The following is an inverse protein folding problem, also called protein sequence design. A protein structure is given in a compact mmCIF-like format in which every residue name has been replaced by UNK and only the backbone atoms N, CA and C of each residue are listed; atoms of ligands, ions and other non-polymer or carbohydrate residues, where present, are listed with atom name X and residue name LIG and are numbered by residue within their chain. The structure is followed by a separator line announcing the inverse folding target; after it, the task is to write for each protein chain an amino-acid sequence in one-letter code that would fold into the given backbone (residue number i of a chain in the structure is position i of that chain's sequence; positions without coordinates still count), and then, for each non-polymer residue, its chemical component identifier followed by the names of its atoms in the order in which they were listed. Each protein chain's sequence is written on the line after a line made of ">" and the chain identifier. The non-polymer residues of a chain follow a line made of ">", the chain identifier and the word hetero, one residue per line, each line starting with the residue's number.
data_IF_371160832353
#
_entry.id   IF_371160832353
#
_cell.length_a   1.000
_cell.length_b   1.000
_cell.length_c   1.000
_cell.angle_alpha   90.00
_cell.angle_beta   90.00
_cell.angle_gamma   90.00
#
_symmetry.space_group_name_H-M   'P 1'
#
loop_
_entity.id
_entity.type
_entity.pdbx_description
1 polymer ?
#
# COMPACT_ATOMS: atom_id res chain seq x y z
N UNK A 1 -8.00 25.05 13.60
CA UNK A 1 -7.43 26.01 12.52
C UNK A 1 -7.05 24.55 11.75
N UNK A 2 -8.09 24.67 10.46
CA UNK A 2 -7.69 23.21 9.62
C UNK A 2 -7.31 23.61 8.47
N UNK A 3 -5.91 23.42 8.67
CA UNK A 3 -4.84 23.71 7.27
C UNK A 3 -4.81 22.33 6.61
N UNK A 4 -5.80 22.55 5.74
CA UNK A 4 -5.23 22.17 4.31
C UNK A 4 -3.67 21.95 3.83
N UNK A 5 -3.79 19.94 3.75
CA UNK A 5 -2.45 19.30 3.10
C UNK A 5 -2.99 18.27 2.26
N UNK A 6 -4.03 18.75 1.72
CA UNK A 6 -4.30 17.60 0.45
C UNK A 6 -4.05 17.54 -0.90
N UNK A 7 -3.09 18.43 -1.24
CA UNK A 7 -2.63 18.61 -2.57
C UNK A 7 -1.08 17.67 -2.60
N UNK A 8 -0.07 17.62 -1.70
CA UNK A 8 0.96 17.19 -1.78
C UNK A 8 1.26 15.59 -1.32
N UNK A 9 0.02 14.86 -0.72
CA UNK A 9 -0.29 13.75 -0.62
C UNK A 9 -0.92 13.01 -1.91
N UNK A 10 -1.83 13.52 -2.44
CA UNK A 10 -2.23 13.24 -3.77
C UNK A 10 -1.02 12.78 -4.82
N UNK A 11 -0.75 14.02 -4.89
CA UNK A 11 0.71 14.30 -6.24
C UNK A 11 1.71 13.18 -5.65
N UNK A 12 2.16 12.91 -4.53
CA UNK A 12 3.02 11.84 -4.38
C UNK A 12 2.70 10.17 -4.21
N UNK A 13 1.22 9.90 -3.80
CA UNK A 13 0.84 8.92 -4.64
C UNK A 13 0.67 8.61 -6.37
N UNK A 14 0.69 9.66 -6.67
CA UNK A 14 0.54 9.81 -8.42
C UNK A 14 2.24 9.63 -8.90
N UNK A 15 2.72 10.29 -8.44
CA UNK A 15 4.17 9.95 -8.67
C UNK A 15 5.10 8.61 -8.73
N UNK A 16 4.65 7.87 -7.29
CA UNK A 16 4.47 6.43 -6.94
C UNK A 16 3.84 5.42 -7.83
N UNK A 17 2.53 5.57 -8.38
CA UNK A 17 1.81 4.95 -8.83
C UNK A 17 2.43 4.64 -10.71
N UNK A 18 2.75 6.14 -11.40
CA UNK A 18 3.43 6.63 -12.05
C UNK A 18 5.12 5.73 -12.21
N UNK A 19 5.62 5.87 -11.01
CA UNK A 19 7.22 4.92 -11.03
C UNK A 19 6.97 3.18 -10.62
N UNK A 20 5.76 3.24 -10.50
CA UNK A 20 5.87 1.28 -10.45
C UNK A 20 5.23 0.65 -12.06
N UNK A 21 4.38 1.75 -12.63
CA UNK A 21 4.32 1.82 -14.10
C UNK A 21 5.20 1.37 -14.70
N UNK A 22 6.30 1.85 -14.55
CA UNK A 22 7.70 2.32 -15.67
C UNK A 22 8.26 0.49 -15.14
N UNK A 23 8.51 0.73 -13.95
CA UNK A 23 9.31 -0.47 -13.79
C UNK A 23 8.58 -1.61 -14.32
N UNK A 24 7.20 -2.41 -14.57
CA UNK A 24 6.67 -3.18 -14.81
C UNK A 24 6.35 -3.25 -16.33
N UNK A 25 6.96 -2.42 -17.04
CA UNK A 25 7.62 -1.86 -18.41
C UNK A 25 8.69 -3.20 -19.01
N UNK A 26 9.48 -2.98 -18.17
CA UNK A 26 10.77 -4.08 -18.17
C UNK A 26 10.35 -5.60 -18.61
N UNK A 27 8.95 -5.58 -18.74
CA UNK A 27 8.70 -7.21 -19.60
C UNK A 27 7.71 -6.69 -20.74
N UNK A 28 8.32 -6.48 -21.80
CA UNK A 28 7.81 -6.63 -23.28
C UNK A 28 6.49 -5.62 -23.64
N UNK A 29 6.28 -4.50 -23.20
CA UNK A 29 5.39 -4.36 -24.88
C UNK A 29 5.46 -2.37 -24.97
N UNK A 30 6.08 -2.43 -26.40
CA UNK A 30 6.44 -0.85 -26.68
C UNK A 30 5.18 -0.38 -27.27
N UNK A 31 4.25 -0.12 -26.59
CA UNK A 31 3.28 0.87 -27.73
C UNK A 31 3.44 2.02 -27.96
N UNK A 32 3.59 2.60 -28.98
CA UNK A 32 4.09 4.02 -29.80
C UNK A 32 3.17 5.06 -29.23
N UNK A 33 3.57 6.10 -28.68
CA UNK A 33 2.76 7.17 -28.43
C UNK A 33 2.28 8.00 -29.09
N UNK A 34 1.19 7.73 -30.43
CA UNK A 34 0.88 9.19 -30.95
C UNK A 34 0.25 9.52 -30.36
N UNK A 35 0.23 10.99 -29.68
CA UNK A 35 -0.61 12.00 -29.01
C UNK A 35 -1.44 12.47 -30.22
N UNK A 36 -2.52 12.02 -29.83
CA UNK A 36 -3.39 12.32 -30.91
C UNK A 36 -4.56 13.37 -29.89
N UNK A 37 -5.20 13.96 -30.13
CA UNK A 37 -5.99 15.04 -28.63
C UNK A 37 -6.97 13.99 -29.09
N UNK A 38 -7.11 13.21 -28.25
CA UNK A 38 -8.55 12.13 -28.32
C UNK A 38 -9.35 13.26 -27.91
N UNK A 39 -10.79 12.80 -28.08
CA UNK A 39 -12.20 13.44 -27.26
C UNK A 39 -12.78 12.68 -26.59
N UNK A 40 -13.45 12.98 -25.38
CA UNK A 40 -13.93 12.41 -24.30
C UNK A 40 -14.76 11.30 -25.07
N UNK A 41 -15.36 11.38 -26.01
CA UNK A 41 -16.43 10.37 -27.24
C UNK A 41 -15.50 9.80 -27.18
N UNK A 42 -14.42 9.40 -27.81
CA UNK A 42 -13.34 8.79 -28.05
C UNK A 42 -12.61 7.88 -26.58
N UNK A 43 -12.54 8.27 -25.78
CA UNK A 43 -12.73 7.76 -24.74
C UNK A 43 -13.30 6.98 -23.92
N UNK A 44 -14.71 7.22 -24.22
CA UNK A 44 -16.09 6.34 -23.77
C UNK A 44 -16.01 5.30 -24.63
N UNK A 45 -16.06 5.31 -25.71
CA UNK A 45 -16.13 4.52 -26.59
C UNK A 45 -15.28 3.14 -26.33
N UNK A 46 -13.42 3.93 -26.56
CA UNK A 46 -12.81 2.89 -26.20
C UNK A 46 -12.47 2.02 -24.88
N UNK A 47 -13.32 2.74 -23.63
CA UNK A 47 -13.89 2.15 -22.51
C UNK A 47 -14.69 0.92 -22.36
N UNK A 48 -15.90 1.27 -23.13
CA UNK A 48 -16.73 0.66 -23.40
C UNK A 48 -16.88 -0.60 -24.07
N UNK A 49 -16.14 -0.18 -25.30
CA UNK A 49 -15.52 -1.88 -25.82
C UNK A 49 -14.85 -2.79 -24.84
N UNK A 50 -13.94 -1.96 -23.96
CA UNK A 50 -12.70 -2.78 -22.94
C UNK A 50 -13.38 -3.28 -21.70
N UNK A 51 -14.47 -3.00 -21.60
CA UNK A 51 -15.85 -3.00 -20.68
C UNK A 51 -16.63 -4.63 -21.08
N UNK A 52 -16.88 -4.40 -21.88
CA UNK A 52 -17.55 -5.24 -23.16
C UNK A 52 -16.59 -6.70 -23.19
N UNK A 53 -15.43 -6.24 -23.57
CA UNK A 53 -14.56 -7.55 -23.46
C UNK A 53 -14.27 -8.29 -21.71
N UNK A 54 -13.94 -7.72 -20.80
CA UNK A 54 -14.26 -8.13 -19.42
C UNK A 54 -15.66 -8.83 -19.58
N UNK A 55 -16.78 -8.50 -19.66
CA UNK A 55 -17.85 -8.91 -19.35
C UNK A 55 -18.25 -9.81 -20.55
N UNK A 56 -17.58 -10.29 -21.66
CA UNK A 56 -18.11 -11.56 -22.33
C UNK A 56 -16.40 -12.42 -22.20
N UNK A 57 -15.39 -12.39 -21.98
CA UNK A 57 -14.13 -13.06 -22.17
C UNK A 57 -13.88 -13.77 -20.47
N UNK A 58 -15.15 -14.58 -20.31
CA UNK A 58 -15.32 -15.39 -18.46
C UNK A 58 -14.37 -16.68 -18.58
N UNK A 59 -14.32 -17.12 -19.78
CA UNK A 59 -13.95 -18.62 -19.81
C UNK A 59 -12.04 -18.57 -19.62
N UNK A 60 -11.85 -19.70 -18.97
CA UNK A 60 -10.32 -20.28 -19.16
C UNK A 60 -9.14 -20.21 -20.29
N UNK A 61 -10.23 -20.05 -21.47
CA UNK A 61 -9.49 -19.97 -23.20
C UNK A 61 -8.66 -19.18 -22.68
N UNK A 62 -6.92 -20.03 -23.47
CA UNK A 62 -6.52 -18.98 -23.77
C UNK A 62 -6.63 -17.50 -24.23
N UNK A 63 -7.70 -17.55 -25.34
CA UNK A 63 -8.06 -16.01 -26.10
C UNK A 63 -8.82 -15.26 -25.15
N UNK A 64 -9.75 -15.88 -24.50
CA UNK A 64 -10.31 -14.89 -22.73
C UNK A 64 -9.40 -14.42 -22.71
N UNK A 65 -8.71 -15.37 -21.85
CA UNK A 65 -7.84 -14.81 -20.67
C UNK A 65 -6.74 -13.59 -21.20
N UNK A 66 -6.17 -13.44 -22.37
CA UNK A 66 -5.36 -12.55 -23.37
C UNK A 66 -6.04 -11.15 -23.55
N UNK A 67 -7.18 -11.61 -24.39
CA UNK A 67 -8.58 -10.68 -24.12
C UNK A 67 -8.60 -9.41 -23.17
N UNK A 68 -9.01 -10.48 -21.81
CA UNK A 68 -9.19 -10.15 -20.72
C UNK A 68 -8.50 -9.32 -19.70
N UNK A 69 -6.89 -9.78 -20.26
CA UNK A 69 -5.57 -9.00 -19.85
C UNK A 69 -5.50 -7.75 -20.32
N UNK A 70 -5.02 -7.64 -22.10
CA UNK A 70 -5.24 -6.56 -22.57
C UNK A 70 -6.22 -5.73 -22.22
N UNK A 71 -7.61 -5.93 -22.13
CA UNK A 71 -8.43 -4.95 -21.65
C UNK A 71 -8.24 -4.28 -20.08
N UNK A 72 -7.97 -5.57 -19.30
CA UNK A 72 -8.06 -4.13 -17.91
C UNK A 72 -6.43 -3.75 -17.85
N UNK A 73 -5.62 -3.88 -18.44
CA UNK A 73 -4.64 -3.09 -18.71
C UNK A 73 -4.86 -1.83 -19.29
N UNK A 74 -5.48 -1.60 -20.42
CA UNK A 74 -5.42 -0.57 -21.32
C UNK A 74 -6.91 0.08 -20.14
N UNK A 75 -7.72 -0.45 -19.31
CA UNK A 75 -8.37 0.34 -18.59
C UNK A 75 -7.23 0.65 -17.17
N UNK A 76 -6.58 0.05 -17.53
CA UNK A 76 -5.70 0.53 -15.91
C UNK A 76 -4.69 2.22 -16.59
N UNK A 77 -4.78 1.67 -17.82
CA UNK A 77 -3.44 2.50 -18.57
C UNK A 77 -4.17 3.79 -18.91
N UNK A 78 -6.08 4.10 -19.03
CA UNK A 78 -6.82 5.33 -18.95
C UNK A 78 -6.68 5.58 -17.55
N UNK A 79 -7.05 4.78 -16.47
CA UNK A 79 -7.38 5.91 -14.95
C UNK A 79 -6.23 5.77 -14.60
N UNK A 80 -4.78 5.95 -15.09
CA UNK A 80 -3.74 7.39 -14.38
C UNK A 80 -4.20 8.42 -14.36
N UNK A 81 -5.27 8.91 -15.90
CA UNK A 81 -5.57 10.04 -15.60
C UNK A 81 -6.91 10.22 -14.75
N UNK A 82 -6.56 10.69 -13.89
CA UNK A 82 -7.01 11.36 -12.59
C UNK A 82 -9.00 11.92 -12.94
N UNK A 83 -8.89 12.39 -14.33
CA UNK A 83 -9.75 13.55 -14.62
C UNK A 83 -10.76 12.12 -15.59
N UNK A 84 -10.05 11.15 -15.82
CA UNK A 84 -10.98 10.12 -16.57
C UNK A 84 -11.28 9.23 -15.99
N UNK A 85 -10.88 8.89 -14.53
CA UNK A 85 -11.35 7.92 -13.91
C UNK A 85 -13.13 7.59 -14.18
N UNK A 86 -14.09 9.06 -13.60
CA UNK A 86 -15.10 9.22 -13.61
C UNK A 86 -16.13 8.72 -14.79
N UNK A 87 -15.47 8.80 -15.85
CA UNK A 87 -15.70 7.93 -17.12
C UNK A 87 -15.69 6.79 -17.55
N UNK A 88 -14.86 6.55 -16.43
CA UNK A 88 -14.30 4.80 -16.58
C UNK A 88 -15.32 4.02 -15.55
N UNK A 89 -15.60 4.15 -14.46
CA UNK A 89 -16.72 4.13 -13.80
C UNK A 89 -18.60 4.42 -13.99
N UNK A 90 -18.95 5.73 -14.84
CA UNK A 90 -19.49 5.06 -15.45
C UNK A 90 -20.12 4.76 -16.63
N UNK A 91 -18.98 3.48 -17.41
CA UNK A 91 -19.05 3.13 -18.03
C UNK A 91 -19.24 1.32 -17.84
N UNK A 92 -19.31 1.26 -16.42
CA UNK A 92 -19.40 0.23 -15.66
C UNK A 92 -18.26 -0.81 -15.88
N UNK A 93 -17.32 0.15 -15.95
CA UNK A 93 -15.53 -0.68 -15.50
C UNK A 93 -15.24 -1.38 -14.40
N UNK A 94 -15.68 -1.05 -13.54
CA UNK A 94 -15.98 -1.28 -11.72
C UNK A 94 -16.38 -2.68 -11.48
N UNK A 95 -17.65 -3.12 -12.44
CA UNK A 95 -18.10 -4.74 -11.90
C UNK A 95 -18.06 -5.44 -12.94
N UNK A 96 -17.55 -5.31 -14.19
CA UNK A 96 -16.71 -5.98 -14.90
C UNK A 96 -15.20 -6.46 -14.59
N UNK A 97 -14.58 -5.85 -13.67
CA UNK A 97 -13.26 -5.78 -13.34
C UNK A 97 -12.99 -6.73 -11.94
N UNK A 98 -14.53 -6.39 -11.27
CA UNK A 98 -14.09 -7.29 -9.90
C UNK A 98 -15.03 -8.84 -10.21
N UNK A 99 -16.11 -8.44 -11.50
CA UNK A 99 -15.79 -10.13 -12.51
C UNK A 99 -15.10 -11.29 -12.11
N UNK A 100 -13.98 -10.46 -12.77
CA UNK A 100 -12.95 -11.05 -13.74
C UNK A 100 -11.99 -11.81 -12.32
N UNK A 101 -12.30 -11.10 -11.50
CA UNK A 101 -11.15 -11.51 -9.91
C UNK A 101 -12.33 -12.65 -9.16
N UNK A 102 -13.49 -12.63 -9.16
CA UNK A 102 -14.19 -13.26 -8.62
C UNK A 102 -14.19 -14.78 -9.35
N UNK A 103 -13.72 -14.88 -10.59
CA UNK A 103 -14.06 -16.36 -11.19
C UNK A 103 -12.79 -17.31 -10.54
N UNK A 104 -13.01 -18.22 -9.57
CA UNK A 104 -11.91 -19.42 -9.88
C UNK A 104 -11.60 -20.00 -10.92
N UNK A 105 -10.26 -20.53 -11.02
CA UNK A 105 -9.87 -21.70 -11.85
C UNK A 105 -10.60 -22.35 -11.40
N UNK A 106 -11.57 -23.01 -11.69
CA UNK A 106 -11.71 -24.79 -11.49
C UNK A 106 -10.79 -25.47 -11.38
N UNK A 107 -10.16 -25.63 -10.14
CA UNK A 107 -9.28 -27.11 -9.93
C UNK A 107 -9.63 -28.41 -10.86
N UNK A 108 -9.72 -28.25 -11.88
CA UNK A 108 -8.76 -29.68 -12.48
C UNK A 108 -7.67 -29.89 -12.60
N UNK A 109 -7.04 -30.27 -11.37
CA UNK A 109 -5.84 -31.09 -11.71
C UNK A 109 -5.46 -31.27 -12.78
N UNK A 110 -4.16 -30.89 -13.43
CA UNK A 110 -3.05 -31.07 -14.47
C UNK A 110 -2.96 -30.34 -15.53
N UNK A 111 -3.84 -29.19 -15.39
CA UNK A 111 -3.29 -27.96 -17.02
C UNK A 111 -2.61 -26.93 -16.50
N UNK A 112 -1.43 -26.64 -16.93
CA UNK A 112 -0.96 -25.17 -16.82
C UNK A 112 -2.29 -23.85 -17.24
N UNK A 113 -2.80 -23.18 -16.32
CA UNK A 113 -3.61 -21.94 -16.71
C UNK A 113 -2.83 -20.92 -17.70
N UNK A 114 -3.48 -20.97 -19.17
CA UNK A 114 -2.35 -19.54 -19.73
C UNK A 114 -2.63 -18.54 -18.94
N UNK A 115 -1.86 -17.80 -18.76
CA UNK A 115 -2.02 -16.30 -18.03
C UNK A 115 -1.94 -16.41 -16.41
N UNK A 116 -1.49 -17.49 -15.66
CA UNK A 116 -1.83 -17.53 -14.43
C UNK A 116 -1.75 -16.31 -13.80
N UNK A 117 -2.46 -15.61 -12.83
CA UNK A 117 -2.79 -14.24 -12.32
C UNK A 117 -2.77 -13.25 -13.29
N UNK A 118 -2.01 -13.20 -14.75
CA UNK A 118 -2.27 -11.79 -15.31
C UNK A 118 -3.49 -10.94 -15.49
N UNK A 119 -4.02 -11.58 -15.11
CA UNK A 119 -5.73 -10.85 -15.30
C UNK A 119 -6.26 -10.44 -13.96
N UNK A 120 -6.10 -10.98 -13.14
CA UNK A 120 -6.18 -10.81 -11.52
C UNK A 120 -5.55 -9.68 -11.47
N UNK A 121 -3.62 -9.77 -11.59
CA UNK A 121 -3.25 -8.66 -11.23
C UNK A 121 -3.66 -7.40 -12.02
N UNK A 122 -3.68 -7.24 -13.67
CA UNK A 122 -4.43 -5.97 -14.48
C UNK A 122 -5.62 -5.78 -13.14
N UNK A 123 -6.97 -6.46 -12.97
CA UNK A 123 -8.21 -6.12 -12.42
C UNK A 123 -7.39 -5.10 -11.26
N UNK A 124 -6.89 -6.01 -10.35
CA UNK A 124 -6.46 -5.52 -8.77
C UNK A 124 -6.23 -4.09 -9.70
N UNK A 125 -4.83 -3.83 -10.16
CA UNK A 125 -4.53 -2.37 -10.17
C UNK A 125 -5.00 -1.37 -11.15
N UNK A 126 -6.37 -2.16 -11.96
CA UNK A 126 -7.52 -0.97 -12.36
C UNK A 126 -7.73 -0.81 -11.28
N UNK A 127 -8.38 -1.67 -10.23
CA UNK A 127 -9.46 -1.45 -9.45
C UNK A 127 -8.72 -0.01 -8.24
N UNK A 128 -7.09 -0.34 -7.87
CA UNK A 128 -6.17 0.06 -7.43
C UNK A 128 -6.17 1.81 -7.48
N UNK A 129 -6.10 2.06 -9.23
CA UNK A 129 -5.82 3.28 -9.56
C UNK A 129 -7.28 3.80 -9.67
N UNK A 130 -8.80 3.39 -9.65
CA UNK A 130 -10.16 3.77 -9.49
C UNK A 130 -10.03 4.33 -8.20
N UNK A 131 -9.63 3.98 -6.99
CA UNK A 131 -9.96 4.15 -5.43
C UNK A 131 -8.67 4.93 -5.27
N UNK A 132 -8.38 5.25 -5.89
CA UNK A 132 -7.09 6.57 -5.81
C UNK A 132 -8.08 8.10 -5.10
N UNK A 133 -9.35 8.00 -5.98
CA UNK A 133 -10.10 8.99 -5.98
C UNK A 133 -11.56 8.68 -4.73
N UNK A 134 -11.41 8.74 -3.85
CA UNK A 134 -12.27 8.73 -2.44
C UNK A 134 -13.31 8.41 -2.87
N UNK A 135 -14.21 9.26 -3.81
CA UNK A 135 -15.77 9.07 -4.34
C UNK A 135 -15.86 7.49 -5.10
N UNK A 136 -14.79 7.07 -5.45
CA UNK A 136 -15.11 5.83 -6.29
C UNK A 136 -14.69 4.74 -5.01
N UNK A 137 -14.24 4.75 -3.96
CA UNK A 137 -13.26 3.49 -3.22
C UNK A 137 -15.02 2.80 -2.33
N UNK A 138 -16.30 3.12 -2.13
CA UNK A 138 -17.14 2.68 -1.35
C UNK A 138 -18.07 2.09 -2.78
N UNK A 139 -17.83 2.57 -4.01
CA UNK A 139 -18.26 2.12 -5.13
C UNK A 139 -17.24 0.84 -5.36
N UNK A 140 -16.18 0.66 -5.04
CA UNK A 140 -15.41 -0.48 -5.47
C UNK A 140 -15.54 -1.41 -4.14
N UNK A 141 -15.91 -1.11 -3.11
CA UNK A 141 -15.89 -2.05 -2.37
C UNK A 141 -17.62 -2.66 -2.42
N UNK A 142 -18.65 -1.77 -2.83
CA UNK A 142 -19.95 -2.07 -2.39
C UNK A 142 -20.05 -3.34 -3.59
N UNK A 143 -19.40 -3.04 -5.00
CA UNK A 143 -18.93 -4.08 -5.99
C UNK A 143 -18.28 -5.28 -6.15
N UNK A 144 -18.12 -5.66 -4.72
CA UNK A 144 -17.47 -6.83 -4.36
C UNK A 144 -16.49 -6.80 -4.35
N UNK A 145 -15.19 -6.17 -4.80
CA UNK A 145 -14.08 -5.88 -4.54
C UNK A 145 -13.22 -6.56 -2.98
N UNK A 146 -13.55 -6.32 -2.58
CA UNK A 146 -12.64 -6.17 -1.12
C UNK A 146 -12.77 -7.60 -0.97
N UNK A 147 -13.93 -9.04 -0.66
CA UNK A 147 -13.14 -10.06 -0.15
C UNK A 147 -12.20 -10.95 -1.62
N UNK A 148 -12.57 -10.31 -2.83
CA UNK A 148 -11.28 -10.71 -3.82
C UNK A 148 -10.06 -10.17 -3.99
N UNK A 149 -10.21 -8.88 -3.36
CA UNK A 149 -8.55 -8.40 -3.16
C UNK A 149 -7.92 -9.55 -1.82
N UNK A 150 -8.53 -9.51 -0.64
CA UNK A 150 -8.43 -10.65 0.52
C UNK A 150 -8.17 -12.13 0.17
N UNK A 151 -8.44 -12.17 -0.96
CA UNK A 151 -8.12 -14.02 -1.01
C UNK A 151 -7.26 -13.80 -2.09
N UNK A 152 -6.81 -13.13 -3.25
CA UNK A 152 -5.68 -12.60 -3.63
C UNK A 152 -4.19 -12.84 -2.91
N UNK A 153 -4.15 -11.90 -1.73
CA UNK A 153 -3.76 -12.11 -0.98
C UNK A 153 -3.41 -13.03 0.23
N UNK A 154 -3.80 -14.29 0.26
CA UNK A 154 -3.85 -15.55 0.65
C UNK A 154 -3.22 -16.41 -0.34
N UNK A 155 -2.89 -16.41 -1.25
CA UNK A 155 -2.57 -17.08 -2.18
C UNK A 155 -1.09 -18.00 -2.32
N UNK A 156 -0.23 -17.15 -1.15
CA UNK A 156 0.88 -17.44 -0.72
C UNK A 156 1.19 -18.57 -0.29
N UNK A 157 -0.27 -19.12 0.53
CA UNK A 157 -0.26 -20.19 1.27
C UNK A 157 0.35 -21.56 0.54
N UNK A 158 0.01 -21.44 -0.96
CA UNK A 158 -0.13 -23.11 -1.32
C UNK A 158 1.92 -23.40 -2.04
N UNK A 159 2.41 -22.52 -1.25
CA UNK A 159 3.97 -23.10 -1.47
C UNK A 159 4.61 -23.11 -2.71
N UNK A 160 3.72 -22.11 -3.78
CA UNK A 160 4.06 -21.72 -4.98
C UNK A 160 4.51 -20.07 -5.25
N UNK A 161 5.81 -20.09 -5.40
CA UNK A 161 6.15 -18.72 -5.27
C UNK A 161 6.54 -18.39 -6.29
N UNK A 162 5.78 -17.92 -7.78
CA UNK A 162 6.00 -17.49 -8.83
C UNK A 162 6.46 -15.89 -9.12
N UNK A 163 6.80 -15.54 -10.02
CA UNK A 163 6.85 -13.85 -10.53
C UNK A 163 5.55 -13.39 -10.51
N UNK A 164 4.94 -14.12 -11.35
CA UNK A 164 3.48 -13.66 -11.36
C UNK A 164 2.12 -13.40 -9.86
N UNK A 165 2.72 -14.50 -9.23
CA UNK A 165 2.27 -14.33 -8.19
C UNK A 165 2.86 -13.28 -6.77
N UNK A 166 4.40 -12.82 -7.00
CA UNK A 166 4.23 -11.76 -6.14
C UNK A 166 3.56 -10.56 -6.78
N UNK A 167 3.51 -10.61 -8.23
CA UNK A 167 2.76 -9.35 -8.69
C UNK A 167 1.12 -8.94 -8.43
N UNK A 168 0.84 -10.01 -8.49
CA UNK A 168 -0.86 -9.98 -8.36
C UNK A 168 -0.80 -10.00 -6.53
N UNK A 169 0.12 -10.28 -5.78
CA UNK A 169 -0.37 -10.18 -4.25
C UNK A 169 0.24 -8.57 -3.79
N UNK A 170 0.92 -8.31 -4.58
CA UNK A 170 1.28 -6.74 -4.44
C UNK A 170 0.18 -6.00 -5.16
N UNK A 171 0.03 -6.29 -6.48
CA UNK A 171 -1.42 -5.12 -6.72
C UNK A 171 -2.49 -5.24 -5.93
N UNK A 172 -2.54 -6.78 -5.29
CA UNK A 172 -4.17 -6.87 -4.23
C UNK A 172 -3.55 -5.62 -3.11
N UNK A 173 -2.38 -5.93 -2.25
CA UNK A 173 -2.39 -4.83 -1.44
C UNK A 173 -1.69 -3.76 -1.66
N UNK A 174 -1.95 -2.89 -3.27
CA UNK A 174 -1.35 -1.96 -3.23
C UNK A 174 -3.12 -1.32 -3.01
N UNK A 175 -4.04 -1.95 -4.25
CA UNK A 175 -5.44 -1.58 -4.00
C UNK A 175 -6.24 -1.74 -2.89
N UNK A 176 -5.50 -2.45 -1.50
CA UNK A 176 -6.32 -2.20 -0.76
C UNK A 176 -5.64 -0.82 0.07
N UNK A 177 -4.47 -0.24 -0.07
CA UNK A 177 -4.13 0.48 0.26
C UNK A 177 -4.93 1.74 -0.06
N UNK A 178 -5.07 1.87 -1.67
CA UNK A 178 -5.77 3.43 -1.80
C UNK A 178 -7.37 3.38 -2.25
N UNK A 179 -8.23 1.89 -1.52
CA UNK A 179 -9.83 1.81 -1.29
C UNK A 179 -9.37 2.34 0.37
N UNK A 180 -8.22 2.11 1.18
CA UNK A 180 -8.56 2.42 2.59
C UNK A 180 -8.28 3.65 3.14
N UNK A 181 -7.68 4.32 2.41
CA UNK A 181 -6.86 5.45 2.26
C UNK A 181 -8.04 6.72 2.41
N UNK A 182 -7.90 7.67 3.52
CA UNK A 182 -8.62 8.43 4.34
C UNK A 182 -10.29 7.88 4.53
N UNK A 183 -10.37 6.83 4.60
CA UNK A 183 -11.63 6.34 4.77
C UNK A 183 -11.93 5.05 6.03
N UNK A 184 -12.70 5.65 7.31
CA UNK A 184 -12.54 4.93 8.09
C UNK A 184 -13.22 3.56 8.26
N UNK A 185 -13.97 3.70 7.76
CA UNK A 185 -15.77 2.79 7.14
C UNK A 185 -14.81 1.41 6.61
N UNK A 186 -13.99 1.94 5.27
CA UNK A 186 -13.57 0.48 4.48
C UNK A 186 -12.39 -0.03 5.15
N UNK A 187 -11.05 0.56 5.95
CA UNK A 187 -10.77 0.48 6.97
C UNK A 187 -11.22 -0.97 7.63
N UNK A 188 -12.15 -0.49 8.84
CA UNK A 188 -12.71 -1.83 9.37
C UNK A 188 -13.40 -2.44 9.02
N UNK A 189 -13.81 -2.30 7.20
CA UNK A 189 -14.59 -3.65 6.18
C UNK A 189 -13.40 -4.63 6.18
N UNK A 190 -12.13 -4.13 5.35
CA UNK A 190 -10.98 -4.86 5.07
C UNK A 190 -10.33 -5.58 6.63
N UNK A 191 -10.82 -5.36 7.67
CA UNK A 191 -10.37 -5.89 8.66
C UNK A 191 -11.54 -6.81 9.44
N UNK A 192 -12.47 -6.83 8.85
CA UNK A 192 -13.73 -7.57 9.02
C UNK A 192 -13.82 -8.98 8.22
N UNK A 193 -13.79 -8.48 7.06
CA UNK A 193 -13.03 -9.66 5.97
C UNK A 193 -12.16 -10.61 5.69
N UNK A 194 -11.25 -9.77 7.50
CA UNK A 194 -9.78 -10.96 7.24
C UNK A 194 -8.59 -10.59 6.72
N UNK A 195 -8.76 -9.11 6.11
CA UNK A 195 -7.56 -8.98 5.63
C UNK A 195 -6.33 -8.62 5.86
N UNK A 196 -6.08 -8.30 7.44
CA UNK A 196 -5.22 -7.93 8.19
C UNK A 196 -4.24 -9.32 8.62
N UNK A 197 -4.58 -10.73 8.75
CA UNK A 197 -3.78 -11.47 8.89
C UNK A 197 -2.82 -12.01 8.09
N UNK A 198 -3.47 -12.24 6.37
CA UNK A 198 -2.41 -12.31 5.26
C UNK A 198 -1.67 -11.38 4.89
N UNK A 199 -2.11 -9.66 5.67
CA UNK A 199 -0.81 -8.79 5.18
C UNK A 199 0.69 -8.89 6.16
N UNK A 200 -0.23 -9.28 7.27
CA UNK A 200 0.77 -9.36 8.22
C UNK A 200 1.82 -10.65 7.62
N UNK A 201 1.35 -11.85 7.58
CA UNK A 201 2.04 -12.61 6.77
C UNK A 201 3.01 -12.71 5.78
N UNK A 202 2.69 -11.30 5.06
CA UNK A 202 3.53 -11.23 3.43
C UNK A 202 4.59 -10.33 4.09
N UNK A 203 4.36 -9.29 5.65
CA UNK A 203 5.77 -9.25 6.33
C UNK A 203 6.95 -9.99 5.96
N UNK A 204 7.07 -11.32 6.01
CA UNK A 204 8.12 -11.89 5.98
C UNK A 204 8.48 -12.28 5.16
N UNK A 205 7.74 -11.87 3.61
CA UNK A 205 7.63 -12.75 2.24
C UNK A 205 9.19 -12.17 1.71
N UNK A 206 9.55 -12.88 1.03
CA UNK A 206 10.92 -13.12 0.48
C UNK A 206 11.14 -12.22 -0.60
N UNK A 207 10.55 -11.78 -1.90
CA UNK A 207 9.76 -10.72 -2.08
C UNK A 207 10.00 -9.15 -1.96
N UNK A 208 10.86 -8.45 -1.87
CA UNK A 208 10.66 -6.88 -1.34
C UNK A 208 10.07 -5.81 -1.51
N UNK A 209 9.47 -6.72 -2.98
CA UNK A 209 8.01 -5.18 -3.13
C UNK A 209 6.94 -5.98 -2.68
N UNK A 210 6.83 -6.97 -3.00
CA UNK A 210 5.65 -7.79 -1.59
C UNK A 210 5.68 -7.20 -0.27
N UNK A 211 6.88 -7.17 0.26
CA UNK A 211 6.70 -6.94 1.46
C UNK A 211 6.53 -5.22 2.24
N UNK A 212 7.03 -4.79 0.68
CA UNK A 212 7.14 -3.11 1.08
C UNK A 212 5.52 -2.98 0.57
N UNK A 213 4.59 -3.50 0.06
CA UNK A 213 3.35 -3.29 -0.39
C UNK A 213 2.27 -3.78 1.09
N UNK A 214 2.96 -4.99 1.07
CA UNK A 214 2.09 -5.31 2.63
C UNK A 214 2.13 -4.10 3.76
N UNK A 215 3.43 -3.99 4.09
CA UNK A 215 3.53 -2.69 5.40
C UNK A 215 2.88 -1.59 4.76
N UNK A 216 2.98 -0.75 3.38
CA UNK A 216 2.11 0.22 3.00
C UNK A 216 0.54 0.19 3.40
N UNK A 217 -0.24 -1.46 3.13
CA UNK A 217 -1.15 -1.61 3.33
C UNK A 217 -1.46 -1.52 4.74
N UNK A 218 -0.53 -2.18 5.77
CA UNK A 218 -0.87 -2.22 7.26
C UNK A 218 -0.64 -0.78 8.17
N UNK A 219 0.30 0.50 7.16
CA UNK A 219 0.46 1.62 7.72
C UNK A 219 -0.96 2.04 7.49
N UNK A 220 -1.48 2.32 6.26
CA UNK A 220 -2.96 2.47 5.84
C UNK A 220 -3.77 2.14 6.66
N UNK A 221 -4.34 1.18 7.30
CA UNK A 221 -5.10 0.41 8.28
C UNK A 221 -4.82 0.69 9.73
N UNK A 222 -3.52 0.58 10.25
CA UNK A 222 -2.99 1.50 11.33
C UNK A 222 -3.71 2.92 11.89
N UNK A 223 -3.71 3.77 10.88
CA UNK A 223 -3.80 5.62 10.63
C UNK A 223 -5.15 5.43 11.47
N UNK A 224 -5.06 5.78 12.77
CA UNK A 224 -6.59 6.53 12.92
C UNK A 224 -7.53 5.10 13.24
N UNK A 225 -7.31 3.92 13.57
CA UNK A 225 -8.22 2.96 13.46
C UNK A 225 -7.96 1.82 14.62
N UNK A 226 -8.26 2.05 16.14
CA UNK A 226 -7.39 1.50 17.10
C UNK A 226 -7.54 0.01 16.85
N UNK A 227 -8.96 -0.66 16.83
CA UNK A 227 -9.32 -1.95 16.33
C UNK A 227 -8.50 -2.70 15.19
N UNK A 228 -7.96 -1.96 14.59
CA UNK A 228 -7.23 -2.38 13.30
C UNK A 228 -5.12 -2.18 13.80
N UNK A 229 -4.77 -1.58 14.45
CA UNK A 229 -4.00 -1.30 15.51
C UNK A 229 -4.07 -2.78 16.47
N UNK A 230 -4.83 -3.29 17.51
CA UNK A 230 -4.62 -4.16 17.97
C UNK A 230 -4.71 -5.62 17.02
N UNK A 231 -5.58 -5.66 16.11
CA UNK A 231 -5.30 -6.99 15.45
C UNK A 231 -3.95 -6.77 14.59
N UNK A 232 -3.67 -5.86 14.07
CA UNK A 232 -1.81 -6.27 13.65
C UNK A 232 -1.15 -6.99 14.83
N UNK A 233 -1.44 -6.37 15.95
CA UNK A 233 -0.37 -6.66 17.11
C UNK A 233 -0.57 -7.54 17.50
N UNK A 234 -1.68 -8.37 17.61
CA UNK A 234 -2.45 -9.67 18.33
C UNK A 234 -1.59 -10.54 16.69
N UNK A 235 -2.12 -10.08 15.43
CA UNK A 235 -1.13 -11.20 14.70
C UNK A 235 0.15 -11.71 14.73
N UNK A 236 0.88 -10.79 15.78
CA UNK A 236 2.25 -10.69 15.61
C UNK A 236 3.36 -10.07 14.87
N UNK A 237 2.71 -9.10 14.35
CA UNK A 237 3.23 -8.10 13.17
C UNK A 237 4.59 -7.37 14.06
N UNK A 238 5.22 -7.25 14.92
CA UNK A 238 5.57 -6.58 16.11
C UNK A 238 6.99 -6.76 15.72
N UNK A 239 7.44 -7.92 15.81
CA UNK A 239 8.84 -8.55 15.83
C UNK A 239 9.25 -8.50 14.43
N UNK A 240 8.72 -8.76 13.37
CA UNK A 240 9.11 -9.05 11.93
C UNK A 240 8.75 -6.92 11.53
N UNK A 241 8.53 -5.89 11.80
CA UNK A 241 8.31 -4.82 11.89
C UNK A 241 9.71 -4.07 12.53
N UNK A 242 10.39 -4.69 13.66
CA UNK A 242 11.40 -4.55 14.18
C UNK A 242 12.52 -4.33 13.42
N UNK A 243 12.53 -5.58 12.57
CA UNK A 243 13.28 -6.50 12.39
C UNK A 243 13.65 -5.24 10.54
N UNK A 244 12.73 -5.52 9.68
CA UNK A 244 12.41 -4.63 8.94
C UNK A 244 13.14 -3.04 9.07
N UNK A 245 13.10 -2.45 10.31
CA UNK A 245 13.79 -1.21 10.15
C UNK A 245 14.97 -0.88 10.31
N UNK A 246 15.94 -2.34 9.97
CA UNK A 246 17.67 -2.43 10.14
C UNK A 246 17.11 -2.91 8.36
N UNK A 247 16.43 -2.83 7.09
CA UNK A 247 16.49 -3.05 5.89
C UNK A 247 17.58 -2.13 5.37
N UNK A 248 18.26 -2.90 4.59
CA UNK A 248 19.27 -1.98 3.90
C UNK A 248 18.46 -1.07 2.34
N UNK A 249 17.57 -2.06 2.01
CA UNK A 249 16.17 -1.04 1.22
C UNK A 249 15.62 0.07 2.04
N UNK A 250 15.57 0.82 1.52
CA UNK A 250 15.42 2.61 2.10
C UNK A 250 13.85 2.62 2.30
N UNK A 251 13.33 1.78 0.90
CA UNK A 251 11.85 1.75 1.34
C UNK A 251 10.99 0.85 2.23
N UNK A 252 11.32 -0.01 2.27
CA UNK A 252 11.24 -1.59 3.59
C UNK A 252 11.60 -0.36 4.96
N UNK A 253 12.38 0.26 5.39
CA UNK A 253 12.57 0.75 6.49
C UNK A 253 11.83 1.58 6.78
N UNK A 254 11.35 2.81 5.64
CA UNK A 254 10.37 3.56 5.60
C UNK A 254 9.20 3.68 5.81
N UNK A 255 8.28 2.17 5.58
CA UNK A 255 6.92 1.59 5.08
C UNK A 255 7.29 0.71 6.82
N UNK A 256 8.22 0.21 7.43
CA UNK A 256 8.22 -0.29 8.95
C UNK A 256 7.88 1.02 10.10
N UNK A 257 8.69 2.15 9.93
CA UNK A 257 9.14 3.07 10.52
C UNK A 257 7.92 3.63 10.58
N UNK A 258 7.09 4.33 9.31
CA UNK A 258 5.59 4.25 9.66
C UNK A 258 4.08 3.77 10.09
N UNK A 259 4.29 2.58 9.93
CA UNK A 259 3.73 1.27 10.24
C UNK A 259 3.59 1.28 12.27
N UNK A 260 4.81 1.19 12.64
CA UNK A 260 4.91 1.55 13.79
C UNK A 260 4.59 2.79 14.48
N UNK A 261 4.80 4.03 13.64
CA UNK A 261 4.32 5.34 14.01
C UNK A 261 2.50 5.45 14.22
N UNK A 262 2.07 5.01 13.01
CA UNK A 262 0.73 5.13 13.52
C UNK A 262 0.05 3.55 14.64
N UNK A 263 0.81 2.71 14.73
CA UNK A 263 0.52 1.42 15.98
C UNK A 263 0.89 2.39 17.53
N UNK A 264 1.23 3.14 17.39
CA UNK A 264 1.75 3.58 18.53
C UNK A 264 1.15 5.12 19.03
N UNK A 265 0.80 5.94 18.10
CA UNK A 265 0.21 6.80 18.11
C UNK A 265 -1.39 6.47 18.68
N UNK A 266 -1.49 7.59 20.34
CA UNK A 266 -2.28 7.73 21.17
C UNK A 266 -2.64 5.82 21.83
N UNK A 267 -1.47 4.46 21.60
CA UNK A 267 -1.86 3.56 21.81
C UNK A 267 -0.76 2.85 22.87
N UNK A 268 -0.71 3.70 24.70
CA UNK A 268 0.26 3.21 25.75
C UNK A 268 0.55 1.77 25.36
N UNK A 269 -0.72 1.23 25.56
CA UNK A 269 -0.04 -0.88 25.57
C UNK A 269 0.94 -0.77 24.59
N UNK A 270 0.43 -0.95 22.87
CA UNK A 270 1.15 -1.37 22.20
C UNK A 270 2.49 -0.22 21.74
N UNK A 271 2.67 0.77 22.45
CA UNK A 271 3.99 1.61 22.77
C UNK A 271 4.58 0.66 23.21
N UNK A 272 3.87 0.44 24.50
CA UNK A 272 5.45 -1.19 25.47
C UNK A 272 5.73 -2.04 24.50
N UNK A 273 4.58 -2.89 23.75
CA UNK A 273 4.69 -4.22 23.19
C UNK A 273 5.52 -3.23 22.21
N UNK A 274 5.74 -2.67 21.41
CA UNK A 274 7.28 -1.95 20.51
C UNK A 274 8.32 -1.72 21.22
N UNK A 275 8.24 -0.81 22.22
CA UNK A 275 9.48 -0.72 23.13
C UNK A 275 9.98 -2.23 23.32
N UNK A 276 9.43 -3.04 23.98
CA UNK A 276 9.96 -4.41 24.22
C UNK A 276 10.16 -5.30 23.27
N UNK A 277 9.38 -4.93 22.14
CA UNK A 277 10.29 -5.88 20.67
C UNK A 277 11.72 -5.15 20.28
N UNK A 278 12.35 -4.37 21.00
CA UNK A 278 13.51 -3.81 21.12
C UNK A 278 13.49 -3.05 19.93
N UNK A 279 12.52 -2.08 19.09
CA UNK A 279 12.57 -1.10 18.49
C UNK A 279 13.09 -0.01 18.26
N UNK A 280 13.48 0.54 20.00
CA UNK A 280 14.15 2.16 20.33
C UNK A 280 15.59 2.04 19.38
N UNK A 281 16.32 0.93 19.36
CA UNK A 281 17.85 1.09 18.66
C UNK A 281 17.80 1.09 17.33
N UNK A 282 16.67 0.45 16.81
CA UNK A 282 16.72 0.51 15.07
C UNK A 282 16.09 1.98 14.58
N UNK A 283 15.08 2.37 15.23
CA UNK A 283 14.31 3.95 15.17
C UNK A 283 15.91 5.24 15.25
N UNK A 284 16.60 4.48 16.22
CA UNK A 284 17.33 5.79 16.74
C UNK A 284 18.81 5.86 15.64
N UNK A 285 18.70 4.35 14.88
CA UNK A 285 19.56 4.73 13.37
C UNK A 285 19.42 5.33 12.75
N UNK A 286 17.83 5.21 12.27
CA UNK A 286 17.04 5.98 11.19
C UNK A 286 17.32 7.41 11.61
N UNK A 287 17.20 8.21 12.66
CA UNK A 287 17.65 9.37 12.82
C UNK A 287 18.91 9.71 11.84
N UNK A 288 19.90 8.77 11.38
CA UNK A 288 20.73 9.13 10.39
C UNK A 288 20.81 8.71 8.91
N UNK A 289 19.55 8.11 9.16
CA UNK A 289 19.54 7.65 7.46
C UNK A 289 19.42 8.82 6.05
N UNK A 290 20.04 8.10 5.22
CA UNK A 290 19.92 9.06 4.20
C UNK A 290 18.88 9.46 3.64
N UNK A 291 17.93 8.99 3.74
CA UNK A 291 16.43 9.67 3.51
C UNK A 291 15.54 10.19 4.38
N UNK A 292 15.50 11.32 3.97
CA UNK A 292 14.90 12.10 4.98
C UNK A 292 13.33 12.30 5.42
N UNK A 293 12.16 10.79 4.35
CA UNK A 293 11.26 10.79 5.19
C UNK A 293 11.56 9.58 6.32
N UNK A 294 12.36 8.76 6.19
CA UNK A 294 12.76 7.66 7.29
C UNK A 294 13.30 8.91 8.77
N UNK A 295 13.89 9.63 8.35
CA UNK A 295 14.21 10.53 9.23
C UNK A 295 13.36 11.25 9.87
N UNK A 296 12.29 11.68 9.73
CA UNK A 296 11.24 12.12 9.92
C UNK A 296 10.24 11.84 10.92
N UNK A 297 9.81 10.12 10.08
CA UNK A 297 9.24 9.33 10.58
C UNK A 297 9.92 8.80 11.96
N UNK A 298 11.44 8.51 11.79
CA UNK A 298 12.22 8.12 13.06
C UNK A 298 11.90 8.99 14.45
N UNK A 299 12.01 10.36 14.07
CA UNK A 299 12.05 11.48 15.18
C UNK A 299 10.71 11.50 15.34
N UNK A 300 9.93 11.92 14.93
CA UNK A 300 8.37 11.27 15.07
C UNK A 300 8.12 10.66 15.98
N UNK A 301 8.69 9.49 15.96
CA UNK A 301 8.63 7.88 16.68
C UNK A 301 9.22 8.08 17.99
N UNK A 302 10.50 8.69 17.94
CA UNK A 302 10.74 9.19 19.16
C UNK A 302 10.30 10.32 19.72
N UNK A 303 9.82 11.28 19.49
CA UNK A 303 8.29 12.27 20.77
C UNK A 303 7.73 10.99 20.99
N UNK A 304 7.33 10.04 20.32
CA UNK A 304 6.18 9.40 20.85
C UNK A 304 6.34 8.70 22.19
N UNK A 305 7.90 7.86 21.84
CA UNK A 305 8.53 7.01 22.76
C UNK A 305 8.60 8.29 23.94
N UNK A 306 9.46 9.07 23.79
CA UNK A 306 9.95 9.93 24.94
C UNK A 306 8.19 10.62 26.06
N UNK A 307 7.25 10.25 25.33
CA UNK A 307 5.73 10.52 26.30
C UNK A 307 5.48 9.47 26.93
N UNK A 308 5.97 7.86 27.25
CA UNK A 308 5.90 6.66 27.90
C UNK A 308 5.95 6.88 29.02
N UNK A 309 6.88 6.94 29.19
CA UNK A 309 7.37 7.23 30.68
C UNK A 309 8.45 7.84 31.22
N UNK A 310 9.10 8.49 32.31
CA UNK A 310 10.73 9.10 32.24
C UNK A 310 12.18 8.41 31.86
N UNK A 311 11.60 6.70 32.80
CA UNK A 311 13.18 5.62 32.06
C UNK A 311 13.02 5.55 30.98
N UNK A 312 11.85 5.60 29.74
CA UNK A 312 11.79 5.55 28.54
C UNK A 312 12.60 6.85 27.54
N UNK A 313 12.91 8.04 28.46
CA UNK A 313 13.37 9.24 28.12
C UNK A 313 15.04 9.07 28.28
N UNK A 314 15.36 8.46 29.65
CA UNK A 314 17.03 8.24 30.19
C UNK A 314 17.22 7.62 29.19
N UNK A 315 16.83 6.17 28.51
CA UNK A 315 17.52 5.47 27.95
C UNK A 315 17.36 5.81 25.91
N UNK A 316 16.45 6.55 25.95
CA UNK A 316 16.51 6.95 24.29
C UNK A 316 18.13 8.02 24.37
N UNK A 317 18.42 8.73 26.03
CA UNK A 317 19.34 10.08 25.59
C UNK A 317 20.45 9.42 26.11
N UNK A 318 20.46 7.95 26.76
CA UNK A 318 21.27 7.26 27.26
C UNK A 318 22.40 6.22 25.72
N UNK A 319 21.45 6.22 24.65
CA UNK A 319 21.60 5.68 23.48
C UNK A 319 21.81 6.31 21.96
N UNK A 320 21.53 7.67 22.46
CA UNK A 320 22.44 8.67 21.64
C UNK A 320 21.54 9.57 20.48
N UNK A 321 20.76 9.09 21.19
CA UNK A 321 19.50 10.13 20.64
C UNK A 321 19.44 11.71 19.85
N UNK A 322 20.20 12.35 20.76
CA UNK A 322 20.02 13.32 21.19
C UNK A 322 21.24 14.32 19.83
N UNK A 323 22.49 13.72 19.87
CA UNK A 323 23.19 14.07 18.93
C UNK A 323 22.83 14.14 16.70
N UNK A 324 22.16 13.04 16.46
CA UNK A 324 21.46 13.25 15.37
C UNK A 324 20.04 13.97 15.49
N UNK A 325 19.84 14.24 16.36
CA UNK A 325 18.24 15.01 16.49
C UNK A 325 19.15 16.19 16.49
N UNK A 326 19.64 17.28 17.21
CA UNK A 326 20.73 18.26 16.97
C UNK A 326 20.75 18.67 15.53
N UNK A 327 22.07 17.32 14.93
CA UNK A 327 22.03 17.56 13.66
C UNK A 327 20.71 18.10 12.45
N UNK A 328 20.05 17.68 12.55
CA UNK A 328 18.44 17.74 11.77
C UNK A 328 18.46 18.88 12.10
N UNK A 329 18.06 19.51 13.01
CA UNK A 329 17.85 21.04 13.24
C UNK A 329 18.54 22.40 12.41
N UNK A 330 19.72 21.30 11.85
CA UNK A 330 20.70 22.44 10.68
C UNK A 330 20.27 22.19 9.53
N UNK A 331 19.55 20.92 9.03
CA UNK A 331 18.94 20.91 7.56
C UNK A 331 18.43 22.41 6.79
N UNK A 332 18.13 22.02 5.52
CA UNK A 332 17.17 22.86 5.15
C UNK A 332 15.89 22.76 4.61
N UNK A 333 15.76 21.41 5.20
CA UNK A 333 14.38 20.61 5.41
C UNK A 333 13.62 21.37 6.56
N UNK A 334 11.96 21.95 6.09
CA UNK A 334 11.29 22.13 7.65
C UNK A 334 10.32 21.18 8.03
N UNK A 335 10.55 20.36 7.54
CA UNK A 335 9.52 19.38 8.48
C UNK A 335 10.19 18.35 9.20
N UNK A 336 11.82 18.26 8.67
CA UNK A 336 12.46 17.80 9.63
C UNK A 336 13.20 18.56 10.70
N UNK A 337 13.30 19.01 10.65
CA UNK A 337 13.42 20.40 12.15
C UNK A 337 12.30 20.01 12.62
N UNK A 338 11.16 20.58 12.37
CA UNK A 338 9.77 19.63 13.04
C UNK A 338 9.87 18.99 13.95
N UNK A 339 10.15 18.17 13.41
CA UNK A 339 9.89 16.40 13.95
C UNK A 339 11.51 16.41 14.78
N UNK A 340 12.37 17.13 14.66
CA UNK A 340 13.67 16.96 15.78
C UNK A 340 12.98 18.18 16.72
N UNK A 341 12.68 19.33 16.49
CA UNK A 341 12.46 19.92 17.30
C UNK A 341 11.47 19.20 18.54
N UNK A 342 10.33 18.54 17.92
CA UNK A 342 8.94 17.70 18.53
C UNK A 342 9.48 17.00 19.83
N UNK A 343 10.61 15.97 19.15
CA UNK A 343 11.41 14.69 19.39
C UNK A 343 12.07 15.46 21.24
N UNK A 344 13.14 16.82 20.72
CA UNK A 344 13.77 17.04 21.44
C UNK A 344 13.24 17.46 22.91
N UNK A 345 12.14 18.46 22.02
CA UNK A 345 10.98 19.10 23.08
C UNK A 345 10.33 18.28 24.20
N UNK A 346 9.83 17.09 23.62
CA UNK A 346 9.43 15.75 24.39
C UNK A 346 10.30 15.02 25.22
N UNK A 347 11.73 14.78 25.67
CA UNK A 347 12.74 14.62 25.88
C UNK A 347 13.22 15.44 27.07
N UNK A 348 13.00 16.53 26.51
CA UNK A 348 13.45 17.62 28.20
C UNK A 348 12.22 17.89 28.80
N UNK A 349 11.28 17.63 28.34
CA UNK A 349 10.03 17.29 29.47
C UNK A 349 9.62 16.81 30.61
#
# INVERSE_FOLDING_TARGET
>A
MDHQNKPQTRRSLKRKLEQEFEEDKSGRCKAAVVESRRTHQDIIRDVRIHVDVLNTCISFTEAHRAAAKCSAQLLSKIAMNEDIVDLIVECGAVPALVKQIQTPPLLAESDPIPFEYEVEKACAFALGLIAVKAEHQQLVVDAGALPCLVNLLKMHKDGCNSREMNGVIRKAADAITNLAHENARIKTRIRTEGGIPPLVQLLEYHDIKVQRSAAGALRTLAFKNDENKNQIVECNALPTLVLMLSSEDVTVHYEAVGVIGNLVHSSPNIKKDVLLAGALQPVIRLLSSSCLESQREAALLIGQFAAADSDCKVHIVQRGAVPPLIEMLTSSDVQLKEMSAFALGRLAQ
#
